data_IF_686992774438
#
_entry.id   IF_686992774438
#
_cell.length_a   1.000
_cell.length_b   1.000
_cell.length_c   1.000
_cell.angle_alpha   90.00
_cell.angle_beta   90.00
_cell.angle_gamma   90.00
#
_symmetry.space_group_name_H-M   'P 1'
#
loop_
_entity.id
_entity.type
_entity.pdbx_description
1 polymer ?
#
# COMPACT_ATOMS: atom_id res chain seq x y z
N UNK A 1 -14.90 9.95 18.66
CA UNK A 1 -14.35 10.32 17.90
C UNK A 1 -12.59 10.73 18.90
N UNK A 2 -13.19 11.26 19.76
CA UNK A 2 -12.54 12.43 21.10
C UNK A 2 -11.90 11.23 21.82
N UNK A 3 -12.28 10.52 21.69
CA UNK A 3 -12.42 9.43 22.98
C UNK A 3 -10.82 8.50 22.69
N UNK A 4 -10.92 7.88 21.33
CA UNK A 4 -9.69 7.74 20.64
C UNK A 4 -8.91 8.10 19.81
N UNK A 5 -9.34 9.71 20.10
CA UNK A 5 -7.72 10.89 20.06
C UNK A 5 -7.03 10.49 21.30
N UNK A 6 -7.84 11.01 22.67
CA UNK A 6 -7.14 10.66 23.56
C UNK A 6 -6.54 9.08 24.09
N UNK A 7 -6.85 8.21 23.67
CA UNK A 7 -5.96 6.96 23.29
C UNK A 7 -5.03 7.33 22.49
N UNK A 8 -4.90 7.65 21.73
CA UNK A 8 -3.65 7.19 20.45
C UNK A 8 -2.68 8.85 21.08
N UNK A 9 -3.23 9.86 21.93
CA UNK A 9 -1.79 10.80 22.45
C UNK A 9 -1.67 10.01 23.40
N UNK A 10 -2.15 9.38 24.59
CA UNK A 10 -1.29 8.52 25.26
C UNK A 10 -0.44 7.37 24.52
N UNK A 11 -0.58 6.79 24.01
CA UNK A 11 0.28 5.98 23.18
C UNK A 11 1.15 6.48 22.59
N UNK A 12 1.07 7.80 22.07
CA UNK A 12 2.44 8.57 21.64
C UNK A 12 3.12 8.98 22.57
N UNK A 13 2.71 9.11 24.06
CA UNK A 13 3.57 9.60 25.08
C UNK A 13 4.11 8.12 25.37
N UNK A 14 3.66 7.14 25.49
CA UNK A 14 4.35 5.73 25.59
C UNK A 14 5.38 5.70 24.86
N UNK A 15 4.95 5.71 23.49
CA UNK A 15 6.19 5.85 22.37
C UNK A 15 7.52 6.48 22.64
N UNK A 16 7.20 7.71 22.84
CA UNK A 16 7.87 8.70 23.04
C UNK A 16 8.77 8.63 24.88
N UNK A 17 8.36 7.68 25.24
CA UNK A 17 8.93 7.21 26.32
C UNK A 17 9.95 6.74 26.19
N UNK A 18 9.28 5.34 25.40
CA UNK A 18 10.28 4.05 25.16
C UNK A 18 11.41 4.29 24.26
N UNK A 19 11.31 5.63 23.28
CA UNK A 19 12.37 5.88 22.34
C UNK A 19 13.61 6.48 23.05
N UNK A 20 13.06 6.82 24.32
CA UNK A 20 14.47 7.66 25.27
C UNK A 20 15.01 6.61 25.96
N UNK A 21 14.44 5.56 25.99
CA UNK A 21 15.06 4.37 26.94
C UNK A 21 16.22 3.47 26.23
N UNK A 22 17.87 3.68 27.11
CA UNK A 22 18.84 3.24 26.42
C UNK A 22 18.36 1.63 25.54
N UNK A 23 17.58 0.57 26.44
CA UNK A 23 17.43 -0.62 25.63
C UNK A 23 16.82 -0.89 24.06
N UNK A 24 15.96 0.67 24.33
CA UNK A 24 15.12 0.63 22.96
C UNK A 24 15.71 1.42 21.67
N UNK A 25 16.87 1.90 22.15
CA UNK A 25 18.45 2.72 21.40
C UNK A 25 19.36 1.68 20.63
N UNK A 26 19.47 0.55 21.64
CA UNK A 26 20.16 -0.85 21.29
C UNK A 26 20.18 -1.66 20.41
N UNK A 27 18.09 -1.91 20.34
CA UNK A 27 17.65 -2.65 19.42
C UNK A 27 17.27 -1.76 18.24
N UNK A 28 17.95 -2.14 17.46
CA UNK A 28 17.02 -0.88 15.72
C UNK A 28 15.86 -1.84 15.14
N UNK A 29 15.83 -3.12 15.70
CA UNK A 29 14.27 -3.40 14.85
C UNK A 29 13.47 -3.03 15.80
N UNK A 30 13.32 -2.39 17.06
CA UNK A 30 12.22 -2.17 17.92
C UNK A 30 12.01 -0.83 18.02
N UNK A 31 13.61 0.19 17.79
CA UNK A 31 13.99 1.57 17.13
C UNK A 31 12.93 2.13 16.13
N UNK A 32 13.15 0.85 15.33
CA UNK A 32 12.98 1.53 13.90
C UNK A 32 11.26 1.38 13.62
N UNK A 33 10.55 0.13 14.17
CA UNK A 33 9.51 0.21 14.23
C UNK A 33 8.53 1.47 15.49
N UNK A 34 9.05 1.22 16.37
CA UNK A 34 8.77 2.82 17.18
C UNK A 34 9.04 3.95 17.03
N UNK A 35 9.89 4.41 15.96
CA UNK A 35 9.60 5.30 15.32
C UNK A 35 8.62 5.68 13.89
N UNK A 36 8.32 4.66 13.24
CA UNK A 36 8.10 4.30 12.57
C UNK A 36 5.96 4.61 12.89
N UNK A 37 5.74 4.55 14.24
CA UNK A 37 4.80 4.59 14.44
C UNK A 37 4.49 5.67 15.40
N UNK A 38 5.78 6.50 15.38
CA UNK A 38 6.11 7.68 16.13
C UNK A 38 5.57 8.49 14.92
N UNK A 39 6.21 9.04 13.84
CA UNK A 39 6.37 9.35 12.61
C UNK A 39 4.89 9.30 12.32
N UNK A 40 3.64 8.31 12.62
CA UNK A 40 2.49 8.41 11.84
C UNK A 40 1.60 8.79 12.90
N UNK A 41 1.49 9.13 14.43
CA UNK A 41 0.97 9.87 15.00
C UNK A 41 1.08 11.40 15.18
N UNK A 42 2.51 11.75 14.96
CA UNK A 42 2.81 13.02 15.08
C UNK A 42 1.73 13.96 14.68
N UNK A 43 1.50 13.81 13.24
CA UNK A 43 0.24 14.59 13.02
C UNK A 43 -0.83 14.67 13.42
N UNK A 44 -1.30 13.67 13.55
CA UNK A 44 -2.65 13.80 15.10
C UNK A 44 -2.93 14.29 15.85
N UNK A 45 -1.39 13.70 16.84
CA UNK A 45 -1.51 14.51 17.94
C UNK A 45 -1.20 16.19 17.88
N UNK A 46 -0.57 16.74 16.94
CA UNK A 46 -0.39 18.29 16.92
C UNK A 46 -1.72 18.68 16.57
N UNK A 47 -2.26 18.13 15.64
CA UNK A 47 -3.77 18.72 15.52
C UNK A 47 -4.77 18.38 16.32
N UNK A 48 -4.74 17.32 17.36
CA UNK A 48 -5.36 17.21 18.38
C UNK A 48 -5.31 18.52 19.38
N UNK A 49 -3.80 18.45 19.53
CA UNK A 49 -3.66 19.68 20.24
C UNK A 49 -4.01 21.32 19.90
N UNK A 50 -3.99 21.49 18.67
CA UNK A 50 -4.20 22.83 18.39
C UNK A 50 -5.53 22.94 18.36
N UNK A 51 -6.52 21.58 18.30
CA UNK A 51 -8.08 21.44 18.72
C UNK A 51 -7.87 21.36 19.98
N UNK A 52 -7.79 21.12 20.66
CA UNK A 52 -7.63 21.26 22.15
C UNK A 52 -7.35 23.21 23.02
N UNK A 53 -6.43 23.90 22.30
CA UNK A 53 -6.15 25.34 22.33
C UNK A 53 -7.19 25.93 21.85
N UNK A 54 -8.10 25.37 20.93
CA UNK A 54 -9.09 26.58 20.27
C UNK A 54 -10.63 26.31 21.52
N UNK A 55 -10.66 24.95 21.59
CA UNK A 55 -11.38 24.41 22.49
C UNK A 55 -11.25 25.40 23.59
N UNK A 56 -10.45 25.73 24.48
CA UNK A 56 -9.87 26.12 25.50
C UNK A 56 -10.21 27.23 25.75
N UNK A 57 -9.69 28.51 23.97
CA UNK A 57 -10.26 29.62 23.87
C UNK A 57 -11.91 29.72 23.66
N UNK A 58 -12.61 28.61 23.22
CA UNK A 58 -14.27 28.89 22.88
C UNK A 58 -14.60 29.24 24.24
N UNK A 59 -14.25 27.74 25.17
CA UNK A 59 -14.75 28.06 26.55
C UNK A 59 -14.05 29.56 27.61
N UNK A 60 -13.37 29.66 27.24
CA UNK A 60 -12.78 30.98 28.50
C UNK A 60 -14.06 32.03 27.74
N UNK A 61 -14.08 32.19 25.98
CA UNK A 61 -14.63 32.91 25.85
C UNK A 61 -16.08 33.10 25.91
N UNK A 62 -16.81 31.57 26.08
CA UNK A 62 -18.42 31.50 26.50
C UNK A 62 -18.15 32.21 28.20
N UNK A 63 -17.17 31.61 29.38
CA UNK A 63 -16.86 32.04 30.54
C UNK A 63 -17.40 33.62 30.72
N UNK A 64 -16.48 34.11 29.60
CA UNK A 64 -16.07 35.52 30.18
C UNK A 64 -17.45 36.29 29.51
N UNK A 65 -17.79 35.74 29.02
CA UNK A 65 -19.76 36.55 27.69
C UNK A 65 -20.92 36.49 29.15
N UNK A 66 -20.98 34.73 29.80
CA UNK A 66 -21.76 34.75 30.76
C UNK A 66 -21.11 35.61 32.30
N UNK A 67 -19.79 35.67 32.73
CA UNK A 67 -19.45 36.35 33.40
C UNK A 67 -20.40 37.67 33.42
N UNK A 68 -20.59 38.19 32.64
CA UNK A 68 -21.50 40.20 32.48
C UNK A 68 -20.53 40.85 33.09
N UNK A 69 -21.13 42.18 32.80
CA UNK A 69 -20.16 43.25 33.44
C UNK A 69 -19.20 44.21 32.37
N UNK A 70 -18.88 43.59 31.49
CA UNK A 70 -17.74 44.01 30.34
C UNK A 70 -18.41 45.14 29.47
N UNK A 71 -17.20 46.21 29.35
CA UNK A 71 -18.09 47.25 28.16
C UNK A 71 -18.27 46.71 27.20
N UNK A 72 -18.86 47.60 25.81
CA UNK A 72 -19.33 47.50 24.92
C UNK A 72 -18.32 46.82 23.94
N UNK A 73 -16.92 47.48 23.85
CA UNK A 73 -15.57 47.12 22.70
C UNK A 73 -14.87 45.66 22.98
N UNK A 74 -15.09 45.75 24.36
CA UNK A 74 -14.73 44.25 25.15
C UNK A 74 -15.28 43.08 24.62
N UNK A 75 -16.85 43.61 24.68
CA UNK A 75 -17.82 42.41 24.79
C UNK A 75 -17.38 41.96 23.10
N UNK A 76 -17.65 42.61 21.68
CA UNK A 76 -17.22 42.86 20.41
C UNK A 76 -16.01 41.91 20.67
N UNK A 77 -14.95 42.33 21.05
CA UNK A 77 -13.85 41.60 20.78
C UNK A 77 -14.00 40.07 21.31
N UNK A 78 -14.74 39.68 22.73
CA UNK A 78 -14.99 38.38 22.86
C UNK A 78 -15.80 37.42 21.83
N UNK A 79 -16.67 38.67 21.45
CA UNK A 79 -17.41 37.63 20.81
C UNK A 79 -16.99 37.18 19.68
N UNK A 80 -16.00 38.23 19.01
CA UNK A 80 -15.18 37.76 17.32
C UNK A 80 -14.70 36.35 17.49
N UNK A 81 -13.22 36.47 18.78
CA UNK A 81 -12.37 35.49 19.22
C UNK A 81 -13.66 34.46 19.60
N UNK A 82 -14.91 33.99 20.20
CA UNK A 82 -16.00 32.94 19.82
C UNK A 82 -16.14 32.74 18.85
N UNK A 83 -16.38 33.55 17.08
CA UNK A 83 -16.99 33.45 16.27
C UNK A 83 -15.55 32.60 15.66
N UNK A 84 -14.33 32.88 16.04
CA UNK A 84 -12.93 32.52 15.45
C UNK A 84 -12.87 31.02 15.89
N UNK A 85 -12.53 31.05 16.94
CA UNK A 85 -12.58 29.82 17.73
C UNK A 85 -13.20 28.72 17.39
N UNK A 86 -14.84 29.07 17.00
CA UNK A 86 -15.31 28.12 16.81
C UNK A 86 -15.51 27.10 15.22
N UNK A 87 -15.12 28.03 14.31
CA UNK A 87 -14.79 28.18 12.92
C UNK A 87 -13.09 27.13 12.48
N UNK A 88 -12.39 27.94 13.90
CA UNK A 88 -10.85 26.42 13.85
C UNK A 88 -11.66 25.40 14.16
N UNK A 89 -12.22 25.30 15.56
CA UNK A 89 -12.73 23.86 15.96
C UNK A 89 -13.62 23.09 15.67
N UNK A 90 -14.18 23.46 14.17
CA UNK A 90 -14.73 23.21 13.12
C UNK A 90 -14.12 22.35 12.08
N UNK A 91 -12.71 23.43 11.18
CA UNK A 91 -12.19 22.84 10.74
C UNK A 91 -11.05 22.00 11.13
N UNK A 92 -10.47 21.85 12.50
CA UNK A 92 -9.94 21.03 13.09
C UNK A 92 -10.48 20.01 13.20
N UNK A 93 -11.91 19.78 13.14
CA UNK A 93 -12.42 18.40 13.48
C UNK A 93 -12.54 17.49 12.52
N UNK A 94 -12.55 18.23 10.93
CA UNK A 94 -12.78 17.58 9.76
C UNK A 94 -11.14 17.16 9.47
N UNK A 95 -10.10 18.12 9.78
CA UNK A 95 -8.90 17.20 9.54
C UNK A 95 -8.26 16.55 10.28
N UNK A 96 -8.87 16.36 12.01
CA UNK A 96 -8.74 15.31 12.43
C UNK A 96 -9.70 14.06 12.28
N UNK A 97 -10.79 13.98 11.57
CA UNK A 97 -11.59 12.95 10.88
C UNK A 97 -10.61 12.60 10.00
N UNK A 98 -10.29 13.19 8.54
CA UNK A 98 -9.30 12.86 7.47
C UNK A 98 -7.96 11.98 8.33
N UNK A 99 -7.34 12.59 9.52
CA UNK A 99 -6.13 11.79 9.94
C UNK A 99 -6.65 10.78 10.66
N UNK A 100 -7.87 9.93 11.19
CA UNK A 100 -8.13 9.06 12.27
C UNK A 100 -8.41 7.71 10.98
N UNK A 101 -8.77 8.22 9.28
CA UNK A 101 -9.12 7.20 8.65
C UNK A 101 -7.48 5.83 8.59
N UNK A 102 -8.21 4.35 8.56
CA UNK A 102 -7.47 3.99 8.29
C UNK A 102 -6.32 3.94 7.12
N UNK A 103 -4.83 4.65 7.55
CA UNK A 103 -3.98 4.55 6.47
C UNK A 103 -3.94 2.89 5.50
N UNK A 104 -3.51 2.47 4.49
CA UNK A 104 -3.20 1.51 3.63
C UNK A 104 -2.09 1.53 4.17
N UNK A 105 -1.70 -0.11 5.37
CA UNK A 105 -0.12 -0.35 5.28
C UNK A 105 0.87 -0.55 4.03
N UNK A 106 0.51 -0.38 2.78
CA UNK A 106 1.43 -0.72 1.95
C UNK A 106 1.73 1.09 1.17
N UNK A 107 0.68 1.74 1.78
CA UNK A 107 0.89 3.63 1.34
C UNK A 107 2.57 3.91 1.53
N UNK A 108 3.36 3.13 2.44
CA UNK A 108 4.57 3.81 2.51
C UNK A 108 5.40 2.92 1.68
N UNK A 109 4.83 1.37 0.77
CA UNK A 109 5.62 0.82 0.80
C UNK A 109 5.94 1.30 -1.17
N UNK A 110 7.48 0.96 -1.72
CA UNK A 110 7.78 1.05 -2.83
C UNK A 110 6.71 0.45 -3.49
N UNK A 111 6.37 0.58 -5.40
CA UNK A 111 5.39 0.29 -6.33
C UNK A 111 6.04 -0.52 -7.54
N UNK A 112 5.49 -1.84 -7.51
CA UNK A 112 5.45 -2.07 -9.04
C UNK A 112 4.24 -1.97 -9.87
N UNK A 113 4.90 -1.76 -11.21
CA UNK A 113 3.75 -1.00 -12.28
C UNK A 113 3.96 -2.02 -13.28
N UNK A 114 3.05 -2.52 -13.87
CA UNK A 114 2.88 -3.62 -14.55
C UNK A 114 1.99 -3.21 -15.80
N UNK A 115 2.36 -2.89 -17.03
CA UNK A 115 1.72 -2.25 -18.24
C UNK A 115 1.98 -3.17 -19.20
N UNK A 116 0.55 -3.57 -19.94
CA UNK A 116 0.52 -4.55 -20.86
C UNK A 116 -0.97 -4.11 -22.10
N UNK A 117 -0.46 -4.14 -23.06
CA UNK A 117 -0.96 -3.92 -23.90
C UNK A 117 -2.68 -4.61 -24.34
N UNK A 118 -3.54 -3.52 -24.59
CA UNK A 118 -4.90 -4.92 -24.51
C UNK A 118 -5.33 -4.59 -25.69
N UNK A 119 -6.88 -4.22 -25.86
CA UNK A 119 -7.13 -4.42 -27.37
C UNK A 119 -6.33 -3.30 -28.57
N UNK A 120 -6.27 -3.69 -29.31
CA UNK A 120 -5.62 -2.56 -30.45
C UNK A 120 -4.50 -3.17 -30.93
N UNK A 121 -3.35 -4.22 -30.42
CA UNK A 121 -2.32 -4.78 -31.09
C UNK A 121 -1.01 -3.37 -31.02
N UNK A 122 -0.53 -2.95 -32.34
CA UNK A 122 0.62 -2.23 -32.07
C UNK A 122 0.16 -0.95 -31.40
N UNK A 123 -1.15 -0.25 -31.56
CA UNK A 123 -1.04 1.07 -31.02
C UNK A 123 -1.70 0.83 -29.43
N UNK A 124 -1.87 -0.10 -29.21
CA UNK A 124 -1.99 -0.24 -27.94
C UNK A 124 -0.56 -0.69 -26.95
N UNK A 125 0.27 -1.09 -27.49
CA UNK A 125 1.60 -1.32 -27.18
C UNK A 125 2.31 -0.23 -27.29
N UNK A 126 2.27 0.94 -28.24
CA UNK A 126 2.63 2.38 -28.60
C UNK A 126 2.10 3.19 -27.53
N UNK A 127 0.76 3.63 -27.17
CA UNK A 127 0.23 3.49 -25.51
C UNK A 127 0.73 3.01 -24.59
N UNK A 128 1.18 1.70 -24.45
CA UNK A 128 1.64 1.44 -23.52
C UNK A 128 3.23 2.17 -23.21
N UNK A 129 3.96 2.57 -24.22
CA UNK A 129 5.18 3.34 -24.12
C UNK A 129 4.79 4.95 -23.31
N UNK A 130 3.95 5.07 -24.44
CA UNK A 130 3.67 6.61 -23.63
C UNK A 130 3.10 6.62 -22.04
N UNK A 131 2.17 5.88 -21.35
CA UNK A 131 2.10 5.64 -20.29
C UNK A 131 3.25 5.18 -19.72
N UNK A 132 4.05 4.33 -19.82
CA UNK A 132 5.51 4.73 -19.19
C UNK A 132 6.55 5.45 -19.39
N UNK A 133 6.83 6.45 -20.22
CA UNK A 133 6.95 7.51 -20.50
C UNK A 133 6.36 8.64 -19.14
N UNK A 134 4.72 8.54 -19.22
CA UNK A 134 4.54 9.41 -18.28
C UNK A 134 4.54 9.02 -16.85
N UNK A 135 4.75 7.89 -16.58
CA UNK A 135 4.62 7.33 -14.87
C UNK A 135 6.31 7.54 -14.71
N UNK A 136 7.53 7.68 -15.82
CA UNK A 136 8.52 8.05 -15.16
C UNK A 136 9.21 9.68 -15.34
N UNK A 137 8.20 10.75 -16.24
CA UNK A 137 8.33 11.72 -15.76
C UNK A 137 7.85 11.74 -14.42
N UNK A 138 6.44 11.86 -14.12
CA UNK A 138 5.88 11.93 -12.97
C UNK A 138 7.36 11.73 -11.97
N UNK A 139 7.61 10.20 -12.07
CA UNK A 139 8.56 9.42 -10.71
C UNK A 139 9.63 10.64 -10.50
N UNK A 140 10.23 10.84 -11.36
CA UNK A 140 11.26 12.19 -11.73
C UNK A 140 11.35 13.23 -11.22
N UNK A 141 9.65 13.66 -11.14
CA UNK A 141 9.42 15.37 -10.72
C UNK A 141 9.30 14.76 -9.41
N UNK A 142 8.93 13.54 -8.58
CA UNK A 142 8.70 13.33 -7.32
C UNK A 142 9.90 12.91 -6.44
N UNK A 143 11.13 12.93 -7.21
CA UNK A 143 12.43 12.30 -6.70
C UNK A 143 12.62 10.60 -6.79
N UNK A 144 11.57 10.24 -7.30
CA UNK A 144 11.75 9.08 -6.87
C UNK A 144 12.78 7.95 -8.16
N UNK A 145 12.86 6.99 -7.73
CA UNK A 145 13.64 5.96 -8.35
C UNK A 145 13.06 5.14 -9.32
N UNK A 146 13.44 5.06 -10.38
CA UNK A 146 12.49 3.60 -11.23
C UNK A 146 13.70 2.56 -11.70
N UNK A 147 13.15 0.97 -11.48
CA UNK A 147 14.18 0.55 -12.15
C UNK A 147 13.13 -0.27 -13.19
N UNK A 148 13.62 -0.68 -14.25
CA UNK A 148 13.29 -1.98 -15.13
C UNK A 148 13.35 -3.17 -15.18
N UNK A 149 12.32 -3.57 -14.43
CA UNK A 149 12.64 -5.10 -14.36
C UNK A 149 12.46 -6.21 -15.28
N UNK A 150 11.12 -5.83 -16.40
CA UNK A 150 11.08 -6.77 -17.63
C UNK A 150 10.88 -5.55 -18.53
N UNK A 151 11.21 -5.97 -20.02
CA UNK A 151 10.70 -5.03 -20.63
C UNK A 151 10.52 -5.96 -22.02
N UNK A 152 9.13 -5.98 -23.14
CA UNK A 152 9.13 -6.91 -23.99
C UNK A 152 8.52 -5.54 -25.29
N UNK A 153 9.57 -4.92 -25.65
CA UNK A 153 9.50 -4.07 -26.64
C UNK A 153 8.85 -4.38 -28.16
N UNK A 154 8.43 -3.69 -28.87
CA UNK A 154 7.76 -3.89 -30.45
C UNK A 154 8.81 -3.25 -31.47
N UNK A 155 8.89 -3.55 -32.48
CA UNK A 155 9.90 -3.00 -33.47
C UNK A 155 9.37 -1.44 -33.84
N UNK A 156 8.32 -0.70 -33.60
CA UNK A 156 7.76 0.62 -33.29
C UNK A 156 8.07 1.40 -32.26
N UNK A 157 8.65 0.47 -31.21
CA UNK A 157 9.47 1.38 -29.87
C UNK A 157 8.05 1.19 -28.84
N UNK A 158 7.46 0.65 -29.35
CA UNK A 158 6.38 0.36 -28.02
C UNK A 158 6.73 -0.91 -27.43
N UNK A 159 5.54 -1.29 -25.82
CA UNK A 159 5.60 -2.36 -24.97
C UNK A 159 4.66 -3.14 -25.19
N UNK A 160 4.80 -4.37 -25.68
CA UNK A 160 3.75 -5.28 -25.37
C UNK A 160 3.37 -5.46 -23.72
N UNK A 161 4.40 -5.62 -22.87
CA UNK A 161 4.36 -5.61 -21.56
C UNK A 161 5.90 -4.83 -21.08
N UNK A 162 5.64 -3.96 -20.17
CA UNK A 162 6.89 -3.51 -19.38
C UNK A 162 6.25 -3.35 -17.67
N UNK A 163 7.26 -4.28 -16.72
CA UNK A 163 7.25 -3.92 -15.61
C UNK A 163 8.64 -3.41 -14.54
N UNK A 164 8.45 -2.67 -14.10
CA UNK A 164 9.33 -1.37 -13.58
C UNK A 164 8.80 -0.98 -11.96
N UNK A 165 9.62 -1.16 -11.01
CA UNK A 165 9.54 -1.01 -9.70
C UNK A 165 9.74 0.91 -9.91
N UNK A 166 9.00 1.31 -9.03
CA UNK A 166 9.12 2.91 -8.61
C UNK A 166 9.67 2.94 -7.02
N UNK A 167 10.32 3.39 -6.72
CA UNK A 167 11.08 3.21 -4.81
C UNK A 167 11.50 5.03 -4.58
N UNK A 168 10.17 5.27 -3.49
CA UNK A 168 10.33 6.64 -2.50
C UNK A 168 9.07 6.59 -1.92
N UNK A 169 9.54 7.57 -0.66
CA UNK A 169 8.42 7.96 0.35
C UNK A 169 7.00 8.36 -0.57
N UNK A 170 6.18 7.38 -0.42
CA UNK A 170 4.59 7.29 -0.89
C UNK A 170 4.18 7.27 -2.02
N UNK A 171 5.21 6.36 -2.82
CA UNK A 171 4.82 5.96 -3.85
C UNK A 171 3.70 5.52 -4.40
N UNK A 172 3.43 4.48 -3.63
CA UNK A 172 2.72 3.72 -3.61
C UNK A 172 1.20 4.47 -3.62
N UNK A 173 1.24 5.00 -2.51
CA UNK A 173 -0.05 5.89 -2.11
C UNK A 173 -0.94 6.45 -3.23
N UNK A 174 0.29 7.07 -3.75
CA UNK A 174 -0.22 8.15 -5.10
C UNK A 174 -0.56 7.55 -6.51
N UNK A 175 0.29 6.29 -6.61
CA UNK A 175 0.13 5.29 -7.63
C UNK A 175 -0.60 4.49 -8.07
N UNK A 176 -1.38 3.97 -6.78
CA UNK A 176 -2.20 2.71 -6.48
C UNK A 176 -4.00 3.10 -7.24
N UNK A 177 -4.14 4.57 -7.19
CA UNK A 177 -4.87 5.03 -8.23
C UNK A 177 -4.92 4.89 -9.39
N UNK A 178 -3.91 4.44 -10.54
CA UNK A 178 -3.12 4.25 -11.99
C UNK A 178 -3.96 3.01 -12.39
N UNK A 179 -4.32 1.84 -11.31
CA UNK A 179 -4.67 0.67 -11.38
C UNK A 179 -6.13 0.67 -12.59
N UNK A 180 -5.60 -0.40 -13.09
CA UNK A 180 -7.42 -0.47 -14.21
C UNK A 180 -6.81 -0.17 -15.74
N UNK A 181 -7.75 -0.32 -16.60
CA UNK A 181 -7.68 -0.29 -17.58
C UNK A 181 -8.22 1.17 -18.36
N UNK A 182 -6.52 1.39 -19.07
CA UNK A 182 -6.54 2.98 -19.78
C UNK A 182 -7.03 2.67 -21.34
N UNK A 183 -7.79 3.63 -21.76
CA UNK A 183 -8.37 4.37 -23.18
C UNK A 183 -8.32 4.74 -23.79
N UNK A 184 -6.94 4.97 -24.67
CA UNK A 184 -6.86 5.94 -25.76
C UNK A 184 -7.69 5.78 -27.28
N UNK A 185 -7.83 6.90 -27.17
CA UNK A 185 -7.96 7.47 -28.64
C UNK A 185 -7.75 8.73 -28.92
N UNK A 186 -6.94 8.09 -30.57
CA UNK A 186 -6.18 8.78 -31.65
C UNK A 186 -6.19 8.43 -32.82
N UNK A 187 -5.35 8.88 -33.91
CA UNK A 187 -5.00 8.47 -35.13
C UNK A 187 -3.80 7.91 -35.09
N UNK A 188 -3.63 6.50 -35.22
CA UNK A 188 -2.68 5.67 -34.70
C UNK A 188 -1.26 5.99 -36.44
N UNK A 189 -0.21 6.29 -35.63
CA UNK A 189 0.82 6.48 -36.61
C UNK A 189 1.15 5.55 -38.02
N UNK A 190 0.49 4.07 -37.98
CA UNK A 190 -0.04 3.33 -38.72
C UNK A 190 -1.00 3.47 -39.45
N UNK A 191 -2.16 4.54 -38.92
CA UNK A 191 -3.07 4.39 -40.02
C UNK A 191 -3.22 6.01 -41.30
N UNK A 192 -3.02 5.20 -42.15
CA UNK A 192 -3.16 5.96 -43.95
C UNK A 192 -4.27 6.79 -43.60
N UNK A 193 -5.26 6.96 -43.10
CA UNK A 193 -6.90 7.29 -43.44
C UNK A 193 -7.45 8.30 -42.79
N UNK A 194 -6.57 8.74 -41.59
CA UNK A 194 -7.04 9.68 -40.83
C UNK A 194 -8.10 9.15 -39.69
N UNK A 195 -8.33 7.66 -39.57
CA UNK A 195 -9.53 7.21 -38.29
C UNK A 195 -9.07 7.46 -37.17
N UNK A 196 -9.51 7.49 -36.47
CA UNK A 196 -9.75 7.09 -34.87
C UNK A 196 -9.98 5.94 -35.02
N UNK A 197 -8.61 5.48 -33.91
CA UNK A 197 -8.81 4.24 -33.42
C UNK A 197 -8.87 4.43 -31.87
N UNK A 198 -9.80 3.27 -31.46
CA UNK A 198 -9.85 3.29 -29.61
C UNK A 198 -8.92 1.89 -29.26
N UNK A 199 -7.97 2.16 -28.81
CA UNK A 199 -7.26 1.27 -27.92
C UNK A 199 -7.06 1.16 -26.79
N UNK A 200 -6.50 -0.23 -25.97
CA UNK A 200 -6.64 -0.01 -24.32
C UNK A 200 -5.03 -0.32 -23.83
N UNK A 201 -4.86 0.11 -22.94
CA UNK A 201 -3.58 -0.47 -22.05
C UNK A 201 -4.48 -0.78 -20.49
N UNK A 202 -3.83 -2.05 -19.55
CA UNK A 202 -3.82 -2.25 -18.44
C UNK A 202 -3.01 -2.04 -17.62
N UNK A 203 -2.80 -1.62 -16.59
CA UNK A 203 -1.95 -1.14 -15.68
C UNK A 203 -2.42 -1.56 -14.73
N UNK A 204 -1.58 -2.98 -13.64
CA UNK A 204 -1.26 -3.35 -12.55
C UNK A 204 -0.29 -2.35 -11.99
N UNK A 205 -0.89 -2.19 -9.95
CA UNK A 205 0.17 -1.47 -9.15
C UNK A 205 0.05 -2.09 -8.09
N UNK A 206 1.29 -2.85 -7.85
CA UNK A 206 1.45 -3.72 -7.08
C UNK A 206 2.13 -3.15 -5.93
N UNK A 207 2.17 -3.19 -4.41
CA UNK A 207 2.81 -2.71 -3.61
C UNK A 207 4.52 -3.97 -3.70
N UNK A 208 5.75 -3.50 -3.72
CA UNK A 208 6.48 -4.52 -3.44
C UNK A 208 6.42 -5.28 -2.13
N UNK A 209 6.49 -6.49 -2.50
CA UNK A 209 6.24 -7.30 -1.62
C UNK A 209 7.70 -7.90 -0.36
N UNK A 210 7.40 -7.54 0.91
CA UNK A 210 8.63 -7.78 1.40
C UNK A 210 8.87 -9.42 1.54
N UNK A 211 10.20 -9.70 1.96
CA UNK A 211 11.05 -11.05 1.90
C UNK A 211 10.31 -11.52 2.90
N UNK A 212 9.95 -13.01 2.42
CA UNK A 212 9.16 -14.07 3.19
C UNK A 212 10.41 -14.75 4.56
N UNK A 213 10.42 -14.29 5.69
CA UNK A 213 11.10 -14.50 6.20
C UNK A 213 10.22 -15.85 7.07
N UNK A 214 10.80 -17.01 7.06
CA UNK A 214 10.16 -18.03 8.28
C UNK A 214 10.67 -17.82 9.80
N UNK A 215 10.03 -17.65 10.75
CA UNK A 215 9.90 -17.97 12.25
C UNK A 215 9.27 -19.43 12.40
N UNK A 216 10.59 -19.71 13.13
CA UNK A 216 10.05 -21.19 13.03
C UNK A 216 10.60 -21.27 14.46
N UNK A 217 9.70 -21.49 15.59
CA UNK A 217 10.12 -22.20 16.67
C UNK A 217 10.32 -23.55 17.26
N UNK A 218 10.92 -24.20 16.84
CA UNK A 218 11.56 -25.96 17.09
C UNK A 218 10.78 -26.47 18.19
N UNK A 219 10.73 -25.52 19.62
CA UNK A 219 10.28 -25.96 20.71
C UNK A 219 8.78 -26.15 20.65
N UNK A 220 8.15 -25.16 20.16
CA UNK A 220 6.69 -24.55 20.02
C UNK A 220 5.97 -25.36 19.28
N UNK A 221 6.23 -25.00 18.08
CA UNK A 221 5.93 -25.85 16.95
C UNK A 221 6.30 -26.83 16.17
N UNK A 222 6.84 -27.57 17.13
CA UNK A 222 7.12 -28.79 16.00
C UNK A 222 7.31 -30.32 17.40
N UNK A 223 6.66 -31.18 16.75
CA UNK A 223 6.35 -32.10 16.89
C UNK A 223 7.51 -33.47 16.54
N UNK A 224 8.09 -34.21 17.42
CA UNK A 224 9.25 -34.54 16.90
C UNK A 224 9.16 -36.25 17.22
N UNK A 225 8.59 -36.83 16.42
CA UNK A 225 8.38 -38.67 16.63
C UNK A 225 9.44 -39.42 16.09
N UNK A 226 10.31 -40.10 17.09
CA UNK A 226 11.85 -40.94 16.97
C UNK A 226 11.33 -42.65 16.36
N UNK A 227 10.93 -42.84 15.23
CA UNK A 227 10.30 -44.50 15.07
C UNK A 227 11.49 -45.40 14.44
N UNK A 228 11.19 -47.05 13.97
CA UNK A 228 12.04 -47.81 13.56
C UNK A 228 12.25 -47.80 12.00
N UNK A 229 13.36 -47.52 11.53
CA UNK A 229 13.58 -47.30 10.46
C UNK A 229 12.74 -48.45 9.64
N UNK A 230 11.71 -48.55 8.29
CA UNK A 230 11.11 -49.48 7.82
C UNK A 230 12.39 -49.74 6.13
N UNK A 231 12.74 -51.08 6.50
CA UNK A 231 13.15 -51.38 5.04
C UNK A 231 14.09 -52.40 5.24
N UNK A 232 14.44 -52.94 3.78
CA UNK A 232 15.42 -53.98 3.85
C UNK A 232 16.55 -54.05 4.29
N UNK A 233 17.48 -54.31 5.33
CA UNK A 233 17.96 -54.32 6.39
C UNK A 233 18.66 -55.61 7.72
N UNK A 234 19.89 -54.97 7.76
CA UNK A 234 19.96 -56.48 9.05
C UNK A 234 20.07 -55.88 10.42
N UNK A 235 20.37 -56.38 11.18
CA UNK A 235 20.23 -56.17 12.57
C UNK A 235 19.80 -54.90 13.40
N UNK A 236 20.65 -53.71 12.62
CA UNK A 236 20.86 -52.24 13.13
C UNK A 236 19.51 -51.82 12.88
N UNK A 237 19.45 -51.78 11.41
CA UNK A 237 17.77 -51.32 10.84
C UNK A 237 16.63 -51.38 12.10
N UNK A 238 16.30 -52.94 12.21
CA UNK A 238 15.34 -53.93 12.90
C UNK A 238 15.44 -53.30 14.40
N UNK A 239 16.72 -52.91 15.21
CA UNK A 239 16.98 -52.69 16.36
C UNK A 239 17.09 -51.03 17.23
N UNK A 240 17.46 -50.52 16.32
CA UNK A 240 17.62 -48.90 16.12
C UNK A 240 16.59 -47.86 15.77
N UNK A 241 16.22 -47.59 16.91
CA UNK A 241 14.95 -46.15 16.24
C UNK A 241 15.87 -45.35 15.66
N UNK A 242 16.24 -45.07 14.40
CA UNK A 242 16.87 -44.13 13.59
C UNK A 242 15.66 -42.83 13.30
N UNK A 243 15.06 -43.27 12.73
CA UNK A 243 13.72 -42.48 11.60
C UNK A 243 13.47 -41.53 12.84
N UNK A 244 13.23 -40.29 12.17
CA UNK A 244 12.39 -39.18 12.61
C UNK A 244 11.44 -38.44 12.03
N UNK A 245 10.44 -38.47 12.28
CA UNK A 245 9.24 -37.76 11.68
C UNK A 245 8.61 -36.25 12.61
N UNK A 246 9.02 -35.16 11.79
CA UNK A 246 8.81 -34.27 12.41
C UNK A 246 7.63 -33.29 12.22
N UNK A 247 6.34 -33.12 13.00
CA UNK A 247 5.31 -32.58 12.48
C UNK A 247 5.13 -31.46 12.77
N UNK A 248 5.02 -30.11 11.86
CA UNK A 248 4.61 -29.21 12.40
C UNK A 248 3.36 -28.72 12.82
N UNK A 249 3.18 -28.78 13.84
CA UNK A 249 2.24 -28.60 14.72
C UNK A 249 0.63 -27.45 14.04
N UNK A 250 1.23 -26.18 13.61
CA UNK A 250 0.22 -25.17 13.02
C UNK A 250 -0.13 -25.21 11.45
N UNK A 251 0.39 -26.10 10.89
CA UNK A 251 0.06 -26.17 9.52
C UNK A 251 -0.18 -28.43 9.22
N UNK A 252 -0.06 -28.79 10.22
CA UNK A 252 -0.03 -30.22 9.88
C UNK A 252 1.04 -30.98 9.05
N UNK A 253 1.95 -30.25 8.36
CA UNK A 253 2.85 -30.60 7.89
C UNK A 253 3.89 -31.41 8.11
N UNK A 254 4.18 -32.71 7.52
CA UNK A 254 4.61 -33.94 8.21
C UNK A 254 5.76 -33.63 7.58
N UNK A 255 6.67 -34.37 8.20
CA UNK A 255 8.00 -34.75 7.12
C UNK A 255 9.06 -36.13 8.01
N UNK A 256 9.72 -36.64 7.35
CA UNK A 256 9.65 -37.99 7.68
C UNK A 256 11.28 -38.70 6.69
N UNK A 257 12.40 -38.57 7.61
CA UNK A 257 13.24 -39.07 7.47
C UNK A 257 13.94 -39.77 8.25
N UNK A 258 14.52 -40.98 7.19
CA UNK A 258 15.10 -42.50 7.66
C UNK A 258 16.73 -42.67 6.79
N UNK A 259 17.11 -41.96 5.87
CA UNK A 259 18.09 -42.41 5.15
C UNK A 259 19.81 -42.38 6.05
N UNK A 260 19.78 -41.91 7.05
CA UNK A 260 21.13 -42.03 7.97
C UNK A 260 20.98 -43.00 9.01
N UNK A 261 21.80 -43.97 9.10
CA UNK A 261 22.22 -44.35 10.72
C UNK A 261 21.92 -43.76 11.59
N UNK A 262 22.47 -42.43 11.62
CA UNK A 262 22.39 -41.30 12.80
C UNK A 262 20.85 -40.87 12.80
N UNK A 263 20.25 -40.91 14.00
CA UNK A 263 19.12 -40.15 14.21
C UNK A 263 19.15 -38.67 14.21
N UNK A 264 20.09 -38.03 14.98
CA UNK A 264 20.71 -36.28 15.01
C UNK A 264 20.61 -36.13 13.48
N UNK A 265 21.52 -36.55 12.21
CA UNK A 265 21.59 -36.62 10.66
C UNK A 265 20.26 -36.66 10.42
N UNK A 266 19.68 -37.57 10.34
CA UNK A 266 18.02 -37.78 10.45
C UNK A 266 17.05 -36.44 10.48
N UNK A 267 17.14 -35.83 11.52
CA UNK A 267 16.46 -34.83 12.04
C UNK A 267 17.14 -33.47 11.80
N UNK A 268 18.07 -33.35 11.88
CA UNK A 268 19.02 -32.11 10.59
C UNK A 268 18.49 -32.19 9.22
N UNK A 269 18.17 -33.54 9.00
CA UNK A 269 17.95 -33.49 7.19
C UNK A 269 16.34 -33.18 7.32
N UNK A 270 15.53 -34.01 7.92
CA UNK A 270 14.13 -34.01 8.22
C UNK A 270 13.85 -32.12 8.24
N UNK A 271 15.06 -31.10 9.42
CA UNK A 271 14.24 -29.79 9.76
C UNK A 271 14.68 -29.29 8.67
N UNK A 272 15.85 -29.63 7.66
CA UNK A 272 16.14 -28.88 6.34
C UNK A 272 14.84 -28.62 5.51
N UNK A 273 14.44 -30.32 5.39
CA UNK A 273 13.36 -30.17 4.46
C UNK A 273 12.24 -29.79 4.88
N UNK A 274 12.03 -29.68 6.08
CA UNK A 274 10.84 -28.60 6.67
C UNK A 274 10.59 -27.37 6.77
N UNK A 275 12.01 -26.48 6.89
CA UNK A 275 12.08 -25.37 6.49
C UNK A 275 11.75 -25.00 5.16
N UNK A 276 12.49 -25.98 4.21
CA UNK A 276 12.36 -25.28 3.15
C UNK A 276 10.69 -25.41 2.34
N UNK A 277 9.96 -26.23 2.60
CA UNK A 277 8.25 -26.76 2.28
C UNK A 277 7.46 -25.48 2.93
N UNK A 278 7.69 -25.11 4.47
CA UNK A 278 6.83 -24.12 4.92
C UNK A 278 7.26 -22.98 4.18
N UNK A 279 8.59 -22.69 3.84
CA UNK A 279 8.80 -21.49 3.29
C UNK A 279 8.50 -21.39 1.35
N UNK A 280 8.58 -22.65 0.66
CA UNK A 280 7.57 -22.40 -0.43
C UNK A 280 6.53 -22.80 -0.58
N UNK A 281 5.46 -23.35 1.02
CA UNK A 281 4.19 -22.57 0.92
C UNK A 281 3.55 -20.83 1.29
N UNK A 282 5.11 -20.63 2.14
CA UNK A 282 4.42 -19.15 2.61
C UNK A 282 4.88 -18.29 1.17
N UNK A 283 5.34 -18.52 0.43
CA UNK A 283 5.81 -17.93 -0.86
C UNK A 283 4.88 -18.25 -2.06
N UNK A 284 4.36 -19.04 -2.13
CA UNK A 284 3.31 -19.63 -3.05
C UNK A 284 1.59 -18.76 -2.75
N UNK A 285 1.77 -19.09 -0.95
CA UNK A 285 0.29 -17.74 -0.94
C UNK A 285 0.52 -16.14 -0.98
N UNK A 286 1.16 -15.72 -0.60
CA UNK A 286 2.00 -14.50 -1.32
C UNK A 286 1.84 -14.45 -2.48
N UNK A 287 2.20 -15.28 -3.71
CA UNK A 287 2.26 -15.24 -4.92
C UNK A 287 0.69 -15.09 -5.22
N UNK A 288 0.11 -16.07 -4.58
CA UNK A 288 -1.50 -16.30 -5.06
C UNK A 288 -2.20 -14.84 -5.03
N UNK A 289 -1.93 -14.40 -4.01
CA UNK A 289 -2.50 -12.96 -3.16
C UNK A 289 -2.00 -11.87 -4.10
N UNK A 290 -0.87 -11.50 -4.88
CA UNK A 290 -0.24 -11.18 -5.57
C UNK A 290 -1.18 -10.95 -7.26
N UNK A 291 -1.03 -12.35 -7.48
CA UNK A 291 -1.96 -12.70 -8.53
C UNK A 291 -3.40 -12.21 -8.29
N UNK A 292 -4.26 -12.95 -7.48
CA UNK A 292 -5.26 -12.33 -7.31
C UNK A 292 -5.73 -11.06 -7.06
N UNK A 293 -4.81 -10.22 -6.74
CA UNK A 293 -5.29 -8.57 -6.75
C UNK A 293 -4.53 -8.42 -7.99
N UNK A 294 -3.52 -8.61 -8.71
CA UNK A 294 -3.05 -8.43 -10.09
C UNK A 294 -4.77 -8.49 -11.04
N UNK A 295 -4.97 -9.97 -10.85
CA UNK A 295 -6.69 -10.36 -11.70
C UNK A 295 -7.87 -8.56 -11.57
N UNK A 296 -8.08 -9.02 -10.03
CA UNK A 296 -8.78 -7.86 -9.89
C UNK A 296 -8.69 -6.79 -10.52
N UNK A 297 -7.62 -5.65 -9.93
CA UNK A 297 -7.56 -5.13 -11.12
C UNK A 297 -7.48 -4.53 -12.48
N UNK A 298 -7.01 -5.94 -13.11
CA UNK A 298 -6.87 -5.89 -14.67
C UNK A 298 -8.08 -6.38 -15.70
N UNK A 299 -9.10 -7.01 -14.82
CA UNK A 299 -10.15 -7.40 -15.11
C UNK A 299 -9.81 -8.66 -16.59
N UNK A 300 -10.23 -8.13 -17.79
CA UNK A 300 -10.28 -8.99 -19.13
C UNK A 300 -9.76 -7.84 -20.04
N UNK A 301 -9.56 -6.58 -19.83
CA UNK A 301 -8.88 -5.39 -20.30
C UNK A 301 -9.51 -4.98 -21.59
N UNK A 302 -10.83 -5.54 -21.31
CA UNK A 302 -12.04 -5.25 -22.42
C UNK A 302 -12.36 -3.12 -22.63
N UNK A 303 -13.22 -2.40 -23.63
CA UNK A 303 -12.72 -1.20 -23.48
C UNK A 303 -13.99 -0.42 -22.87
N UNK A 304 -14.61 -1.50 -22.03
CA UNK A 304 -15.74 -1.42 -21.66
C UNK A 304 -15.32 -1.10 -19.84
N UNK A 305 -13.81 -1.63 -19.56
CA UNK A 305 -14.05 -1.78 -18.36
C UNK A 305 -12.92 -0.43 -18.17
N UNK A 306 -12.79 0.05 -19.12
CA UNK A 306 -12.35 1.71 -18.60
C UNK A 306 -12.41 2.22 -17.68
N UNK A 307 -10.84 2.82 -16.59
CA UNK A 307 -10.87 3.45 -15.51
C UNK A 307 -11.09 4.90 -16.29
N UNK A 308 -9.87 4.91 -17.29
CA UNK A 308 -9.82 6.72 -17.86
C UNK A 308 -9.83 6.68 -19.24
N UNK A 309 -9.99 7.81 -20.06
CA UNK A 309 -10.04 7.64 -21.57
C UNK A 309 -9.38 8.78 -21.65
N UNK A 310 -8.06 8.83 -22.69
CA UNK A 310 -7.51 9.68 -23.20
C UNK A 310 -7.90 9.96 -24.13
N UNK A 311 -8.47 11.26 -24.97
CA UNK A 311 -8.99 11.68 -25.89
C UNK A 311 -8.10 12.40 -27.03
N UNK A 312 -7.12 12.53 -27.68
CA UNK A 312 -6.15 13.05 -28.33
C UNK A 312 -6.83 14.11 -28.94
N UNK A 313 -7.59 13.88 -30.43
CA UNK A 313 -8.55 14.52 -31.07
C UNK A 313 -9.04 16.01 -30.22
N UNK A 314 -9.42 16.09 -28.95
CA UNK A 314 -10.30 16.70 -28.18
C UNK A 314 -9.20 17.05 -26.79
N UNK A 315 -8.06 16.90 -26.74
CA UNK A 315 -6.82 17.35 -25.94
C UNK A 315 -7.67 17.46 -24.68
N UNK A 316 -8.38 16.04 -24.47
CA UNK A 316 -9.02 15.59 -23.04
C UNK A 316 -8.57 14.23 -22.34
N UNK A 317 -8.95 14.80 -20.74
CA UNK A 317 -8.62 13.02 -20.59
C UNK A 317 -9.52 13.30 -19.23
N UNK A 318 -10.33 12.03 -19.28
CA UNK A 318 -11.57 11.49 -18.37
C UNK A 318 -11.76 10.73 -17.53
N UNK A 319 -11.53 10.52 -16.03
CA UNK A 319 -11.60 9.78 -15.33
C UNK A 319 -12.99 9.25 -14.76
N UNK A 320 -13.45 7.94 -14.91
CA UNK A 320 -15.02 7.45 -15.77
C UNK A 320 -15.50 7.23 -14.30
N UNK A 321 -14.46 6.97 -13.08
CA UNK A 321 -14.74 6.62 -11.80
C UNK A 321 -15.01 7.66 -10.91
N UNK A 322 -14.51 8.70 -11.44
CA UNK A 322 -15.04 10.01 -10.26
C UNK A 322 -15.98 11.04 -11.04
N UNK A 323 -16.15 11.11 -12.84
CA UNK A 323 -16.88 11.41 -13.69
C UNK A 323 -15.59 13.28 -13.93
N UNK A 324 -14.20 13.07 -13.60
CA UNK A 324 -13.73 13.83 -13.58
C UNK A 324 -13.01 13.94 -15.16
N UNK A 325 -13.25 15.67 -15.77
CA UNK A 325 -12.60 15.93 -17.06
C UNK A 325 -11.80 17.08 -17.07
N UNK A 326 -10.86 16.61 -17.66
CA UNK A 326 -9.53 17.68 -17.64
C UNK A 326 -9.08 18.08 -19.51
N UNK A 327 -8.72 19.23 -19.64
CA UNK A 327 -8.23 19.70 -21.25
C UNK A 327 -7.06 19.65 -20.85
N UNK A 328 -6.12 18.92 -20.27
CA UNK A 328 -4.67 18.91 -20.19
C UNK A 328 -3.89 17.96 -20.86
N UNK A 329 -4.30 17.04 -21.61
CA UNK A 329 -3.66 15.90 -21.81
C UNK A 329 -2.52 15.45 -22.21
N UNK A 330 -1.92 16.75 -22.82
CA UNK A 330 -0.32 17.09 -23.16
C UNK A 330 0.17 16.87 -21.93
N UNK A 331 -0.04 17.77 -21.01
CA UNK A 331 0.56 18.04 -19.58
C UNK A 331 0.65 16.80 -18.77
N UNK A 332 -0.16 16.00 -18.66
CA UNK A 332 -0.77 14.68 -17.98
C UNK A 332 0.59 13.52 -18.79
N UNK A 333 0.27 13.92 -19.77
CA UNK A 333 1.85 12.37 -20.30
C UNK A 333 3.01 13.10 -20.54
N UNK A 334 2.80 14.25 -19.94
CA UNK A 334 3.91 14.56 -19.64
C UNK A 334 4.72 14.81 -17.88
N UNK A 335 3.93 13.73 -17.34
CA UNK A 335 4.49 13.27 -15.90
C UNK A 335 3.71 14.42 -15.24
N UNK A 336 2.38 15.33 -15.32
CA UNK A 336 1.66 16.17 -13.83
C UNK A 336 0.28 15.59 -13.73
N UNK A 337 0.05 13.96 -13.60
CA UNK A 337 -1.31 13.29 -13.38
C UNK A 337 -1.62 14.10 -11.69
N UNK A 338 -1.29 14.60 -11.30
CA UNK A 338 -0.81 15.22 -9.95
C UNK A 338 -2.85 15.55 -9.66
N UNK A 339 -3.06 16.63 -10.46
CA UNK A 339 -5.00 17.06 -10.24
C UNK A 339 -5.94 15.53 -10.11
N UNK A 340 -5.31 14.94 -11.40
CA UNK A 340 -6.40 13.53 -11.32
C UNK A 340 -6.07 12.96 -10.19
N UNK A 341 -4.70 12.34 -9.70
CA UNK A 341 -4.68 11.76 -8.37
C UNK A 341 -5.13 12.31 -7.09
N UNK A 342 -5.07 13.47 -7.01
CA UNK A 342 -5.65 13.99 -5.74
C UNK A 342 -7.37 14.35 -5.94
N UNK A 343 -8.04 14.30 -7.18
CA UNK A 343 -9.06 14.41 -7.13
C UNK A 343 -9.49 12.99 -6.89
N UNK A 344 -8.85 11.62 -7.11
CA UNK A 344 -9.50 9.80 -6.80
C UNK A 344 -8.68 9.95 -5.38
N UNK A 345 -7.66 10.74 -4.77
CA UNK A 345 -7.28 10.69 -2.97
C UNK A 345 -8.49 11.04 -2.52
N UNK A 346 -8.65 12.05 -2.91
CA UNK A 346 -10.36 12.95 -1.89
C UNK A 346 -11.22 12.35 -2.18
N UNK A 347 -11.81 11.78 -3.21
CA UNK A 347 -12.90 10.60 -4.07
C UNK A 347 -13.00 9.80 -2.47
N UNK A 348 -11.93 9.02 -3.13
CA UNK A 348 -11.45 7.56 -1.57
C UNK A 348 -11.86 7.98 -0.42
N UNK A 349 -11.12 9.17 0.38
CA UNK A 349 -11.42 9.70 1.51
C UNK A 349 -12.69 10.20 1.80
N UNK A 350 -13.48 10.56 1.00
CA UNK A 350 -14.52 11.07 1.09
C UNK A 350 -15.53 9.72 1.35
N UNK A 351 -15.28 8.20 0.22
CA UNK A 351 -15.68 7.52 0.29
C UNK A 351 -15.31 6.23 2.02
N UNK A 352 -14.11 6.54 2.50
CA UNK A 352 -14.03 6.35 3.31
C UNK A 352 -14.85 6.81 4.90
N UNK A 353 -14.55 8.11 4.98
CA UNK A 353 -15.58 8.73 5.66
C UNK A 353 -17.04 8.11 6.40
N UNK A 354 -17.26 8.33 4.68
CA UNK A 354 -19.13 7.83 4.69
C UNK A 354 -19.29 6.31 5.15
N UNK A 355 -18.69 5.20 5.05
CA UNK A 355 -18.28 4.16 5.80
C UNK A 355 -18.52 4.00 6.85
N UNK A 356 -17.73 5.32 7.50
CA UNK A 356 -17.52 5.09 8.92
C UNK A 356 -18.73 5.66 9.71
N UNK A 357 -19.71 6.21 9.11
CA UNK A 357 -20.43 7.39 9.76
C UNK A 357 -21.74 5.75 9.74
N UNK A 358 -21.82 5.08 8.61
CA UNK A 358 -22.63 3.95 9.03
C UNK A 358 -22.35 2.78 9.99
N UNK A 359 -21.50 2.81 10.36
CA UNK A 359 -20.66 1.56 11.54
C UNK A 359 -21.15 2.32 13.20
#
# INVERSE_FOLDING_TARGET
MFEKLKALEDKFNEINEKLMQPETVNNTSLYTSLMKEYKTLTPIVEKFGEYKKAKAANDEALELLDAGGMDKDFKEMVQMQLEESKEDMAKLEEELKLLLLPKDPNDERNVIIEIRGGAGGEEAALFAGSLYRMYSMYAASKGWTIEVMNANETELGGYKEITFSVSGEGAYSRLKYESGVHRVQRVPETESQGRVHTSTVTVAVLPEADEVELDLNEEKDLKIDVFRSSGAGGQHINKTSSAIRITHLPTGMVVECQDERSQFKNKEKALKVLRSRLLDQKVQAQNKEIADNRRSQVGTGDRSERIRTYNYPEGRISDHRIGLTIYRLEQVLNGAPDEIIDALATADQAAKLASQEEE
#
